data_IF_072338911043
#
_entry.id   IF_072338911043
#
_cell.length_a   1.000
_cell.length_b   1.000
_cell.length_c   1.000
_cell.angle_alpha   90.00
_cell.angle_beta   90.00
_cell.angle_gamma   90.00
#
_symmetry.space_group_name_H-M   'P 1'
#
loop_
_entity.id
_entity.type
_entity.pdbx_description
1 polymer ?
#
# COMPACT_ATOMS: atom_id res chain seq x y z
N UNK A 1 24.63 -6.39 -4.38
CA UNK A 1 23.73 -5.61 -5.69
C UNK A 1 23.09 -4.35 -5.39
N UNK A 2 22.74 -3.60 -6.19
CA UNK A 2 22.19 -2.31 -5.51
C UNK A 2 20.66 -2.05 -6.74
N UNK A 3 19.86 -1.67 -5.74
CA UNK A 3 18.62 -1.63 -6.02
C UNK A 3 18.17 -0.31 -6.93
N UNK A 4 17.98 -0.49 -8.18
CA UNK A 4 17.37 0.97 -8.96
C UNK A 4 15.90 1.13 -9.26
N UNK A 5 14.82 -0.24 -9.34
CA UNK A 5 13.83 0.52 -8.92
C UNK A 5 12.80 0.19 -7.79
N UNK A 6 12.19 1.08 -7.36
CA UNK A 6 12.05 1.37 -6.32
C UNK A 6 10.75 0.51 -5.97
N UNK A 7 9.88 -0.20 -5.67
CA UNK A 7 8.37 -0.07 -5.61
C UNK A 7 7.74 0.30 -4.34
N UNK A 8 6.78 0.78 -4.29
CA UNK A 8 6.25 1.42 -2.58
C UNK A 8 4.32 0.97 -2.71
N UNK A 9 4.02 0.35 -1.59
CA UNK A 9 2.50 -0.11 -1.35
C UNK A 9 2.34 1.73 -1.14
N UNK A 10 0.89 1.86 -0.84
CA UNK A 10 0.27 3.09 -0.68
C UNK A 10 -0.19 3.31 0.78
N UNK A 11 -0.86 2.64 1.34
CA UNK A 11 -1.97 2.45 2.65
C UNK A 11 -0.82 2.03 3.93
N UNK A 12 -0.27 2.59 4.93
CA UNK A 12 0.63 1.96 5.89
C UNK A 12 2.03 2.57 5.21
N UNK A 13 2.38 3.03 3.92
CA UNK A 13 3.86 2.54 3.55
C UNK A 13 4.37 4.44 3.26
N UNK A 14 3.42 4.67 2.27
CA UNK A 14 3.73 6.29 1.80
C UNK A 14 2.58 6.84 2.65
N UNK A 15 1.59 6.93 3.31
CA UNK A 15 0.37 7.68 3.41
C UNK A 15 -0.51 6.39 5.01
N UNK A 16 -0.22 7.58 6.06
CA UNK A 16 -1.14 6.89 6.98
C UNK A 16 -2.82 7.12 6.54
N UNK A 17 -3.52 6.14 6.00
CA UNK A 17 -5.07 6.20 5.73
C UNK A 17 -5.62 6.34 6.71
N UNK A 18 -5.61 5.50 7.57
CA UNK A 18 -6.31 5.20 8.81
C UNK A 18 -7.33 5.99 9.24
N UNK A 19 -6.90 7.27 10.07
CA UNK A 19 -7.72 8.04 10.03
C UNK A 19 -9.17 7.98 9.11
N UNK A 20 -9.06 8.02 7.87
CA UNK A 20 -10.09 8.11 6.69
C UNK A 20 -11.05 7.31 6.53
N UNK A 21 -10.21 6.04 6.20
CA UNK A 21 -10.54 4.34 5.94
C UNK A 21 -11.86 4.63 7.66
N UNK A 22 -11.08 4.41 9.04
CA UNK A 22 -11.53 4.31 9.91
C UNK A 22 -13.35 5.29 9.99
N UNK A 23 -13.21 6.40 9.81
CA UNK A 23 -14.47 7.03 9.70
C UNK A 23 -15.32 6.80 8.38
N UNK A 24 -14.85 6.71 7.30
CA UNK A 24 -16.20 6.09 6.49
C UNK A 24 -16.35 4.61 6.64
N UNK A 25 -15.64 3.79 7.31
CA UNK A 25 -16.10 2.32 7.63
C UNK A 25 -17.25 2.79 8.72
N UNK A 26 -16.89 3.47 10.04
CA UNK A 26 -17.53 4.27 10.87
C UNK A 26 -19.36 4.79 10.43
N UNK A 27 -19.26 5.92 9.12
CA UNK A 27 -20.32 6.00 8.57
C UNK A 27 -20.91 5.13 7.35
N UNK A 28 -20.49 3.78 7.15
CA UNK A 28 -20.56 3.18 6.64
C UNK A 28 -21.85 2.27 7.28
N UNK A 29 -21.12 2.02 8.74
CA UNK A 29 -22.04 1.02 9.62
C UNK A 29 -23.30 1.58 10.01
N UNK A 30 -23.31 3.43 10.04
CA UNK A 30 -24.45 4.07 10.67
C UNK A 30 -24.99 3.67 9.15
N UNK A 31 -24.74 3.90 7.98
CA UNK A 31 -25.52 4.20 6.97
C UNK A 31 -26.65 3.01 6.70
N UNK A 32 -25.96 1.54 6.99
CA UNK A 32 -26.41 0.34 6.56
C UNK A 32 -27.08 0.08 7.80
N UNK A 33 -27.26 0.51 8.87
CA UNK A 33 -27.82 0.35 10.33
C UNK A 33 -27.03 -1.42 11.04
N UNK A 34 -25.81 -1.50 10.37
CA UNK A 34 -24.95 -2.44 11.00
C UNK A 34 -24.75 -2.34 12.75
N UNK A 35 -24.59 -3.94 13.50
CA UNK A 35 -24.21 -3.08 14.36
C UNK A 35 -22.67 -3.13 14.69
N UNK A 36 -22.03 -1.49 15.24
CA UNK A 36 -20.42 -1.53 15.07
C UNK A 36 -19.26 -2.16 15.46
N UNK A 37 -18.55 -2.42 14.79
CA UNK A 37 -17.19 -3.59 15.08
C UNK A 37 -16.24 -2.76 15.74
N UNK A 38 -15.82 -3.57 17.33
CA UNK A 38 -14.85 -3.01 17.73
C UNK A 38 -13.57 -1.92 17.07
N UNK A 39 -12.72 -1.09 17.63
CA UNK A 39 -11.91 -0.35 17.05
C UNK A 39 -10.61 -1.53 16.12
N UNK A 40 -10.41 -2.11 16.95
CA UNK A 40 -9.11 -3.16 16.42
C UNK A 40 -9.48 -4.15 15.41
N UNK A 41 -10.94 -4.30 15.53
CA UNK A 41 -11.50 -4.83 13.97
C UNK A 41 -11.44 -4.14 12.63
N UNK A 42 -11.97 -3.18 12.70
CA UNK A 42 -12.19 -2.07 12.06
C UNK A 42 -10.37 -1.82 11.26
N UNK A 43 -9.45 -1.88 12.44
CA UNK A 43 -7.71 -1.49 11.75
C UNK A 43 -7.66 -2.70 11.05
N UNK A 44 -8.14 -4.08 11.37
CA UNK A 44 -8.20 -5.12 9.85
C UNK A 44 -8.68 -4.60 8.87
N UNK A 45 -9.00 -3.77 7.75
CA UNK A 45 -9.94 -3.74 7.11
C UNK A 45 -8.25 -2.85 6.26
N UNK A 46 -7.57 -2.54 6.69
CA UNK A 46 -6.47 -1.36 6.07
C UNK A 46 -5.75 -2.55 5.46
N UNK A 47 -5.42 -2.90 4.25
CA UNK A 47 -4.12 -3.92 3.30
C UNK A 47 -5.20 -4.65 2.60
N UNK A 48 -6.11 -5.31 3.14
CA UNK A 48 -6.76 -6.53 2.66
C UNK A 48 -7.62 -5.86 1.82
N UNK A 49 -8.08 -6.82 0.59
CA UNK A 49 -9.22 -6.68 -0.31
C UNK A 49 -10.56 -6.14 0.50
N UNK A 50 -11.16 -5.18 0.50
CA UNK A 50 -12.76 -4.55 1.22
C UNK A 50 -13.37 -5.65 1.41
N UNK A 51 -13.98 -6.26 0.06
CA UNK A 51 -14.96 -7.00 -0.36
C UNK A 51 -14.59 -8.38 0.89
N UNK A 52 -13.51 -8.66 0.69
CA UNK A 52 -13.30 -9.75 1.85
C UNK A 52 -12.99 -9.61 3.19
N UNK A 53 -12.90 -8.35 3.92
CA UNK A 53 -12.58 -7.85 4.93
C UNK A 53 -14.37 -7.71 5.12
N UNK A 54 -15.11 -6.92 4.45
CA UNK A 54 -16.32 -7.38 4.58
C UNK A 54 -17.29 -8.88 5.01
N UNK A 55 -16.93 -9.50 4.02
CA UNK A 55 -17.33 -10.53 4.05
C UNK A 55 -16.75 -11.73 5.48
N UNK A 56 -15.87 -11.29 5.65
CA UNK A 56 -14.69 -11.85 6.83
C UNK A 56 -15.25 -11.23 8.30
N UNK A 57 -15.57 -10.43 8.25
CA UNK A 57 -15.55 -8.98 9.30
C UNK A 57 -16.87 -9.06 10.07
N UNK A 58 -17.94 -8.92 9.09
CA UNK A 58 -19.35 -8.34 9.39
C UNK A 58 -20.09 -10.25 9.07
N UNK A 59 -19.40 -11.05 8.55
CA UNK A 59 -20.44 -12.65 7.88
C UNK A 59 -20.96 -11.99 6.79
N UNK A 60 -20.59 -11.27 6.07
CA UNK A 60 -21.89 -10.93 4.73
C UNK A 60 -21.64 -12.04 3.80
N UNK A 61 -22.69 -12.24 2.72
CA UNK A 61 -22.46 -13.14 1.64
C UNK A 61 -21.74 -11.89 0.83
N UNK A 62 -21.07 -12.58 -0.34
CA UNK A 62 -20.22 -11.55 -1.44
C UNK A 62 -21.03 -10.68 -2.33
N UNK A 63 -22.17 -10.91 -2.19
CA UNK A 63 -22.88 -10.01 -3.13
C UNK A 63 -23.40 -8.85 -1.96
N UNK A 64 -23.79 -9.25 -1.13
CA UNK A 64 -23.95 -7.77 0.34
C UNK A 64 -22.73 -7.52 0.74
N UNK A 65 -21.40 -7.88 0.62
CA UNK A 65 -20.36 -7.63 0.81
C UNK A 65 -19.78 -6.52 -0.12
N UNK A 66 -20.24 -6.90 -1.69
CA UNK A 66 -19.63 -5.82 -2.48
C UNK A 66 -20.78 -4.68 -2.54
N UNK A 67 -21.89 -4.86 -2.56
CA UNK A 67 -22.87 -3.45 -1.95
C UNK A 67 -21.98 -2.70 -0.92
N UNK A 68 -21.84 -3.34 0.19
CA UNK A 68 -21.45 -2.46 1.32
C UNK A 68 -19.86 -1.81 1.14
N UNK A 69 -19.21 -2.52 0.74
CA UNK A 69 -17.98 -1.94 -0.32
C UNK A 69 -18.16 -0.65 -0.89
N UNK A 70 -18.91 -0.75 -1.65
CA UNK A 70 -19.52 0.48 -2.95
C UNK A 70 -20.22 1.47 -2.44
N UNK A 71 -20.57 1.50 -0.90
CA UNK A 71 -21.24 2.32 -0.29
C UNK A 71 -20.54 2.77 0.50
N UNK A 72 -18.98 1.82 1.08
CA UNK A 72 -18.14 3.01 1.62
C UNK A 72 -17.19 3.80 0.79
N UNK A 73 -16.90 3.09 -0.32
CA UNK A 73 -15.99 3.84 -1.47
C UNK A 73 -16.86 5.06 -1.91
N UNK A 74 -18.15 5.06 -1.62
CA UNK A 74 -18.23 6.51 -1.88
C UNK A 74 -18.73 7.35 -1.02
N UNK A 75 -18.93 6.90 0.41
CA UNK A 75 -18.43 7.78 1.78
C UNK A 75 -17.23 8.58 1.56
N UNK A 76 -15.86 7.37 1.21
CA UNK A 76 -14.94 7.48 1.16
C UNK A 76 -14.53 8.83 0.07
N UNK A 77 -15.23 8.95 -0.76
CA UNK A 77 -14.87 9.56 -1.82
C UNK A 77 -15.63 11.22 -1.58
N UNK A 78 -16.87 10.87 -1.56
CA UNK A 78 -17.78 12.08 -1.77
C UNK A 78 -17.60 12.97 -0.02
N UNK A 79 -17.78 12.30 1.09
CA UNK A 79 -16.61 13.01 1.77
C UNK A 79 -15.74 13.19 2.40
N UNK A 80 -14.90 13.35 1.41
CA UNK A 80 -13.38 13.55 1.20
C UNK A 80 -12.79 12.94 2.54
N UNK A 81 -12.79 11.92 3.24
CA UNK A 81 -12.15 11.08 3.91
C UNK A 81 -10.80 10.93 3.94
N UNK A 82 -10.60 11.01 2.82
CA UNK A 82 -9.05 10.60 2.06
C UNK A 82 -7.80 11.98 2.29
N UNK A 83 -8.79 13.31 2.24
CA UNK A 83 -8.06 14.23 2.90
C UNK A 83 -7.69 14.18 4.53
N UNK A 84 -8.38 13.50 5.01
CA UNK A 84 -7.68 12.82 6.56
C UNK A 84 -6.75 12.29 7.09
N UNK A 85 -6.03 11.55 6.04
CA UNK A 85 -4.79 10.85 5.53
C UNK A 85 -3.41 11.39 5.97
N UNK A 86 -2.33 11.00 6.02
CA UNK A 86 -1.57 12.10 6.51
C UNK A 86 0.28 11.43 5.92
N UNK A 87 0.65 12.28 5.39
CA UNK A 87 1.83 11.69 4.42
C UNK A 87 2.78 11.07 5.59
N UNK A 88 3.82 10.05 5.56
CA UNK A 88 4.47 9.72 6.56
C UNK A 88 6.05 10.81 6.01
N UNK A 89 6.80 10.83 6.76
CA UNK A 89 7.86 11.77 7.21
C UNK A 89 9.00 10.96 6.11
N UNK A 90 10.34 11.76 5.38
CA UNK A 90 11.14 10.98 4.84
C UNK A 90 10.30 10.47 2.97
N UNK A 91 9.28 10.65 2.87
CA UNK A 91 9.05 10.53 1.41
C UNK A 91 9.45 10.90 1.07
N UNK A 92 9.09 11.97 0.56
CA UNK A 92 9.27 12.94 -0.65
C UNK A 92 10.94 13.21 -0.96
N UNK A 93 11.46 13.38 0.70
CA UNK A 93 12.94 12.94 0.35
C UNK A 93 13.68 11.91 -0.57
N UNK A 94 12.72 10.46 0.26
CA UNK A 94 13.10 9.20 -0.64
C UNK A 94 12.92 9.13 -2.29
N UNK A 95 11.80 9.85 -2.33
CA UNK A 95 11.35 9.86 -3.90
C UNK A 95 12.44 11.16 -4.53
N UNK A 96 12.92 12.18 -3.66
CA UNK A 96 13.50 13.33 -4.30
C UNK A 96 15.22 12.39 -4.84
N UNK A 97 15.53 11.74 -3.60
CA UNK A 97 17.14 10.99 -3.89
C UNK A 97 16.69 10.05 -4.96
N UNK A 98 15.88 8.98 -4.94
CA UNK A 98 15.30 8.44 -5.99
C UNK A 98 15.42 8.92 -7.37
N UNK A 99 14.90 9.89 -7.86
CA UNK A 99 15.12 11.03 -8.82
C UNK A 99 16.85 11.64 -9.11
N UNK A 100 17.08 12.17 -8.11
CA UNK A 100 18.86 12.56 -8.43
C UNK A 100 19.54 11.66 -8.73
N UNK A 101 19.17 10.15 -8.37
CA UNK A 101 20.60 9.39 -8.23
C UNK A 101 20.13 8.65 -9.92
N UNK A 102 19.14 8.88 -10.27
CA UNK A 102 18.28 8.09 -11.56
C UNK A 102 17.88 6.74 -12.01
N UNK A 103 17.55 6.47 -10.64
CA UNK A 103 16.56 5.22 -10.05
C UNK A 103 15.08 5.82 -10.03
N UNK A 104 13.99 4.38 -10.56
CA UNK A 104 12.79 4.60 -10.84
C UNK A 104 12.15 4.09 -9.55
N UNK A 105 11.25 5.01 -9.34
CA UNK A 105 9.98 4.47 -8.83
C UNK A 105 8.60 4.19 -9.35
N UNK A 106 7.67 3.63 -8.52
CA UNK A 106 6.08 3.32 -9.05
C UNK A 106 5.31 2.66 -7.64
N UNK A 107 4.19 2.88 -7.45
CA UNK A 107 3.05 2.85 -6.49
C UNK A 107 2.89 1.03 -7.05
N UNK A 108 2.69 0.54 -6.39
CA UNK A 108 1.97 -0.89 -6.50
C UNK A 108 0.93 -1.24 -5.43
N UNK A 109 -0.05 -1.19 -5.48
CA UNK A 109 -1.27 -1.33 -4.41
C UNK A 109 -2.36 -2.01 -4.46
N UNK A 110 -2.46 -2.54 -3.84
CA UNK A 110 -4.19 -3.74 -3.64
C UNK A 110 -5.05 -2.32 -3.52
N UNK A 111 -5.32 -1.65 -3.61
CA UNK A 111 -5.99 -0.29 -3.09
C UNK A 111 -7.04 -0.31 -4.88
N UNK A 112 -7.68 -0.03 -5.50
CA UNK A 112 -8.37 0.39 -6.47
C UNK A 112 -7.07 1.68 -7.59
N UNK A 113 -6.92 1.82 -8.50
CA UNK A 113 -6.17 2.44 -9.26
C UNK A 113 -6.48 4.02 -9.20
N UNK A 114 -7.92 4.18 -9.49
CA UNK A 114 -8.29 5.43 -9.06
C UNK A 114 -8.21 5.99 -8.03
N UNK A 115 -8.31 5.21 -7.08
CA UNK A 115 -7.87 5.59 -5.14
C UNK A 115 -6.66 5.76 -5.23
N UNK A 116 -5.93 4.67 -5.64
CA UNK A 116 -3.97 5.16 -5.34
C UNK A 116 -3.70 6.70 -5.90
N UNK A 117 -4.33 7.04 -7.05
CA UNK A 117 -4.31 8.52 -7.84
C UNK A 117 -4.93 9.34 -7.08
N UNK A 118 -5.93 9.27 -6.32
CA UNK A 118 -6.95 10.48 -5.51
C UNK A 118 -6.28 10.51 -4.49
N UNK A 119 -5.75 9.48 -3.88
CA UNK A 119 -4.72 9.67 -2.49
C UNK A 119 -3.18 10.63 -2.77
N UNK A 120 -3.03 10.11 -3.60
CA UNK A 120 -0.97 10.68 -3.96
C UNK A 120 -1.43 11.91 -4.50
N UNK A 121 -2.92 12.68 -5.22
CA UNK A 121 -3.14 13.80 -5.28
C UNK A 121 -3.36 15.13 -4.53
N UNK A 122 -3.84 14.33 -3.40
CA UNK A 122 -3.86 15.11 -2.02
C UNK A 122 -2.86 15.80 -1.30
N UNK A 123 -1.59 15.28 -1.77
CA UNK A 123 0.09 15.46 -1.64
C UNK A 123 0.81 15.70 -2.69
N UNK A 124 0.04 16.09 -3.51
CA UNK A 124 0.79 16.46 -5.08
C UNK A 124 2.08 15.30 -5.15
N UNK A 125 1.82 14.27 -5.03
CA UNK A 125 2.67 13.23 -5.04
C UNK A 125 2.62 12.38 -6.55
N UNK A 126 1.50 12.24 -7.52
CA UNK A 126 1.66 11.65 -8.24
C UNK A 126 2.56 11.89 -9.60
N UNK A 127 2.86 13.24 -10.15
CA UNK A 127 4.12 13.49 -10.33
C UNK A 127 5.21 12.90 -10.26
N UNK A 128 6.04 12.44 -8.73
CA UNK A 128 6.72 12.08 -8.29
C UNK A 128 7.29 10.79 -8.83
N UNK A 129 6.13 10.23 -9.68
CA UNK A 129 6.11 8.45 -9.34
C UNK A 129 6.07 8.14 -10.85
N UNK A 130 7.29 7.43 -11.50
CA UNK A 130 7.26 6.70 -12.74
C UNK A 130 5.78 5.87 -13.41
N UNK A 131 5.58 5.23 -12.21
CA UNK A 131 4.24 4.48 -12.55
C UNK A 131 3.35 4.25 -11.44
N UNK A 132 2.22 4.36 -11.37
CA UNK A 132 1.19 4.31 -10.48
C UNK A 132 0.02 2.73 -10.56
N UNK A 133 0.08 1.35 -10.28
CA UNK A 133 -0.89 0.61 -10.05
C UNK A 133 -1.56 -0.15 -8.93
N UNK A 134 -2.91 0.25 -9.17
CA UNK A 134 -3.59 -0.22 -7.91
C UNK A 134 -4.23 -1.79 -8.78
N UNK A 135 -5.24 -1.95 -7.54
CA UNK A 135 -5.69 -2.91 -8.13
C UNK A 135 -7.20 -2.96 -8.98
N UNK A 136 -6.94 -3.65 -10.30
CA UNK A 136 -8.14 -3.79 -10.93
C UNK A 136 -8.76 -5.45 -11.45
N UNK A 137 -8.95 -5.41 -12.94
CA UNK A 137 -9.16 -6.62 -13.36
C UNK A 137 -8.45 -7.64 -13.61
N UNK A 138 -7.31 -6.87 -14.35
CA UNK A 138 -6.01 -7.39 -15.03
C UNK A 138 -4.80 -7.16 -13.58
N UNK A 139 -5.06 -6.53 -12.93
CA UNK A 139 -3.60 -6.58 -11.44
C UNK A 139 -4.74 -7.25 -10.32
N UNK A 140 -5.50 -8.58 -10.64
CA UNK A 140 -6.00 -8.36 -8.95
C UNK A 140 -5.39 -8.64 -7.49
N UNK A 141 -3.82 -9.35 -7.86
CA UNK A 141 -3.01 -9.75 -6.98
C UNK A 141 -1.87 -8.42 -6.86
N UNK A 142 -1.05 -8.69 -5.49
CA UNK A 142 0.13 -7.91 -5.14
C UNK A 142 1.48 -8.20 -6.87
N UNK A 143 1.43 -9.34 -6.68
CA UNK A 143 2.06 -9.71 -7.34
C UNK A 143 2.16 -9.28 -8.64
N UNK A 144 0.39 -8.82 -9.33
CA UNK A 144 0.26 -8.68 -10.47
C UNK A 144 0.61 -7.48 -10.88
N UNK A 145 0.44 -6.03 -9.71
CA UNK A 145 0.67 -4.87 -9.51
C UNK A 145 1.90 -4.96 -10.08
N UNK A 146 3.37 -5.94 -8.94
CA UNK A 146 4.24 -5.38 -9.00
C UNK A 146 4.83 -5.62 -10.25
N UNK A 147 4.58 -7.17 -11.53
CA UNK A 147 4.68 -7.19 -12.83
C UNK A 147 4.77 -5.92 -13.52
N UNK A 148 3.24 -5.87 -13.17
CA UNK A 148 2.57 -4.65 -14.31
C UNK A 148 3.52 -3.13 -14.46
N UNK A 149 3.41 -2.71 -12.54
CA UNK A 149 4.60 -1.58 -12.62
C UNK A 149 5.74 -1.69 -13.50
N UNK A 150 6.41 -3.13 -13.42
CA UNK A 150 7.80 -3.28 -14.10
C UNK A 150 7.50 -3.44 -15.27
N UNK A 151 6.39 -4.06 -15.98
CA UNK A 151 6.12 -4.19 -17.30
C UNK A 151 5.82 -2.59 -18.10
N UNK A 152 4.92 -1.56 -17.38
CA UNK A 152 4.87 0.02 -17.85
C UNK A 152 6.33 0.49 -17.59
N UNK A 153 7.20 0.06 -17.22
CA UNK A 153 8.81 1.09 -17.17
C UNK A 153 9.33 0.26 -17.91
N UNK A 154 9.23 -0.99 -18.69
CA UNK A 154 9.95 -1.56 -19.65
C UNK A 154 11.28 -2.30 -19.02
N UNK A 155 11.01 -2.58 -17.76
CA UNK A 155 12.08 -3.02 -16.83
C UNK A 155 12.67 -4.63 -16.75
N UNK A 156 13.74 -4.59 -17.20
CA UNK A 156 14.59 -6.11 -17.42
C UNK A 156 14.51 -6.90 -16.88
N UNK A 157 14.16 -6.93 -15.65
CA UNK A 157 14.22 -7.81 -14.53
C UNK A 157 13.87 -7.61 -13.16
N UNK A 158 14.52 -8.61 -12.05
CA UNK A 158 13.59 -8.34 -10.81
C UNK A 158 14.76 -7.87 -10.02
N UNK A 159 16.19 -8.76 -10.43
CA UNK A 159 17.57 -8.55 -9.08
C UNK A 159 17.78 -7.09 -8.55
N UNK A 160 17.31 -5.96 -9.33
CA UNK A 160 17.51 -4.43 -8.66
C UNK A 160 16.30 -4.18 -8.34
N UNK A 161 15.38 -4.88 -8.31
CA UNK A 161 13.51 -4.48 -7.74
C UNK A 161 13.30 -4.67 -6.78
N UNK A 162 12.97 -3.77 -5.70
CA UNK A 162 12.76 -3.97 -3.93
C UNK A 162 11.37 -2.99 -3.97
N UNK A 163 10.94 -3.98 -3.18
CA UNK A 163 9.26 -3.59 -2.42
C UNK A 163 9.37 -3.65 -1.54
N UNK A 164 9.04 -1.92 -0.66
CA UNK A 164 8.17 -1.72 0.27
C UNK A 164 7.13 -1.63 0.74
N UNK A 165 6.79 -2.35 1.82
CA UNK A 165 4.93 -2.46 2.32
C UNK A 165 4.88 -2.71 3.60
N UNK A 166 3.41 -2.57 3.88
CA UNK A 166 2.98 -3.00 5.14
C UNK A 166 2.66 -4.00 5.80
N UNK A 167 2.53 -4.48 4.73
CA UNK A 167 1.55 -6.21 4.91
C UNK A 167 2.18 -7.07 5.14
N UNK A 168 1.85 -8.37 5.16
CA UNK A 168 1.86 -9.68 4.52
C UNK A 168 1.61 -9.95 3.29
N UNK A 169 0.76 -9.26 2.22
CA UNK A 169 -0.06 -9.29 1.12
C UNK A 169 1.30 -8.80 0.01
N UNK A 170 2.12 -7.84 0.64
CA UNK A 170 3.29 -7.10 0.01
C UNK A 170 4.76 -8.02 0.06
N UNK A 171 4.97 -8.55 1.16
CA UNK A 171 5.68 -9.59 1.06
C UNK A 171 5.41 -11.02 0.32
N UNK A 172 4.47 -11.47 0.34
CA UNK A 172 3.75 -12.88 -0.36
C UNK A 172 4.01 -12.15 -1.37
N UNK A 173 3.30 -11.22 -2.04
CA UNK A 173 3.57 -10.97 -3.37
C UNK A 173 4.64 -10.44 -3.91
N UNK A 174 5.94 -9.73 -3.45
CA UNK A 174 7.26 -9.53 -3.66
C UNK A 174 7.56 -11.06 -3.96
N UNK A 175 7.50 -12.24 -3.34
CA UNK A 175 8.37 -13.32 -3.26
C UNK A 175 7.80 -14.06 -4.43
N UNK A 176 6.22 -13.87 -5.05
CA UNK A 176 5.86 -14.54 -5.93
C UNK A 176 6.07 -13.51 -7.23
N UNK A 177 6.31 -12.27 -7.34
CA UNK A 177 6.72 -11.38 -8.49
C UNK A 177 8.17 -12.17 -8.78
N UNK A 178 9.35 -12.28 -7.14
CA UNK A 178 10.68 -12.78 -7.23
C UNK A 178 11.43 -11.36 -7.40
N UNK A 179 10.89 -10.11 -6.35
CA UNK A 179 11.06 -9.19 -6.44
C UNK A 179 11.98 -8.55 -4.86
N UNK A 180 13.24 -8.03 -4.59
CA UNK A 180 12.98 -8.05 -2.77
C UNK A 180 11.81 -7.36 -1.96
N UNK A 181 12.16 -7.79 -0.90
CA UNK A 181 11.06 -6.80 -0.18
C UNK A 181 12.15 -6.62 1.23
N UNK A 182 11.40 -5.05 1.74
CA UNK A 182 11.49 -4.55 3.14
C UNK A 182 9.99 -4.26 3.79
N UNK A 183 9.95 -4.89 4.33
CA UNK A 183 8.69 -4.76 5.42
C UNK A 183 9.13 -3.39 6.27
N UNK A 184 7.63 -2.69 6.47
CA UNK A 184 7.64 -1.41 7.55
C UNK A 184 6.88 -2.10 8.42
N UNK A 185 7.11 -1.78 9.73
CA UNK A 185 6.95 -1.90 10.96
C UNK A 185 6.05 -1.47 11.51
N UNK A 186 6.22 0.45 10.78
CA UNK A 186 5.37 1.09 11.30
C UNK A 186 3.98 1.60 10.50
N UNK A 187 3.54 0.54 9.76
CA UNK A 187 2.63 0.75 9.21
C UNK A 187 1.17 -0.20 9.83
N UNK A 188 0.73 -0.64 8.99
CA UNK A 188 -0.63 -1.89 9.63
C UNK A 188 -0.30 -3.16 10.18
N UNK A 189 -0.06 -4.16 8.99
CA UNK A 189 0.57 -4.94 8.97
C UNK A 189 0.53 -5.78 9.77
N UNK A 190 2.22 -4.91 10.03
CA UNK A 190 3.53 -6.46 10.74
C UNK A 190 3.44 -5.69 12.24
N UNK A 191 2.19 -5.50 12.90
CA UNK A 191 2.03 -5.27 14.27
C UNK A 191 2.12 -5.97 15.54
N UNK A 192 1.97 -7.42 14.90
CA UNK A 192 1.36 -8.49 15.50
C UNK A 192 3.19 -9.38 15.35
N UNK A 193 3.64 -9.60 16.77
CA UNK A 193 4.88 -10.89 16.32
C UNK A 193 4.50 -12.46 15.72
N UNK A 194 5.58 -12.67 14.99
CA UNK A 194 5.88 -13.55 14.33
C UNK A 194 4.76 -13.28 12.75
N UNK A 195 3.86 -12.01 12.21
CA UNK A 195 3.58 -11.59 11.22
C UNK A 195 4.40 -11.48 10.13
N UNK A 196 5.71 -11.88 10.16
CA UNK A 196 6.81 -11.97 9.25
C UNK A 196 7.42 -12.51 8.72
N UNK A 197 6.52 -14.13 9.38
CA UNK A 197 7.33 -15.58 9.69
C UNK A 197 7.21 -16.13 7.86
N UNK A 198 8.42 -16.60 7.67
CA UNK A 198 8.03 -17.16 5.92
C UNK A 198 8.28 -16.11 4.83
N UNK A 199 8.72 -15.48 5.53
CA UNK A 199 9.08 -13.57 4.11
C UNK A 199 10.55 -13.65 4.29
N UNK A 200 10.76 -13.70 2.64
CA UNK A 200 12.64 -13.41 2.51
C UNK A 200 12.29 -11.72 2.64
N UNK A 201 13.59 -11.39 3.85
CA UNK A 201 13.30 -9.44 3.84
C UNK A 201 14.65 -9.27 3.72
N UNK A 202 15.02 -8.36 2.89
CA UNK A 202 16.09 -7.89 2.24
C UNK A 202 16.62 -6.91 3.76
N UNK A 203 15.45 -5.90 4.43
CA UNK A 203 16.10 -5.87 5.54
C UNK A 203 14.35 -5.49 5.96
N UNK A 204 14.89 -4.64 7.00
CA UNK A 204 13.51 -3.95 8.44
C UNK A 204 13.23 -2.90 8.20
N UNK A 205 12.36 -2.04 7.66
CA UNK A 205 12.36 -0.32 8.43
C UNK A 205 11.10 -0.55 9.76
N UNK A 206 11.56 -0.05 10.63
CA UNK A 206 10.82 0.27 11.73
C UNK A 206 10.19 1.22 12.09
N UNK A 207 10.84 2.53 11.48
CA UNK A 207 10.50 3.96 11.15
C UNK A 207 10.83 4.30 9.62
N UNK A 208 9.86 6.04 9.18
CA UNK A 208 9.84 6.05 7.91
C UNK A 208 11.54 6.34 7.61
N UNK A 209 12.35 7.10 8.20
CA UNK A 209 13.61 7.37 8.10
C UNK A 209 14.23 6.12 7.66
N UNK A 210 14.41 5.02 8.05
CA UNK A 210 14.65 3.64 7.62
C UNK A 210 14.61 3.49 6.12
N UNK A 211 14.01 4.05 5.70
CA UNK A 211 13.10 3.67 4.13
C UNK A 211 14.33 4.71 3.36
N UNK A 212 14.31 6.12 4.18
CA UNK A 212 15.18 6.82 3.29
C UNK A 212 16.61 6.55 3.59
N UNK A 213 17.20 5.67 4.63
CA UNK A 213 18.77 5.64 5.04
C UNK A 213 18.86 4.60 3.95
N UNK A 214 17.88 3.27 3.49
CA UNK A 214 17.99 1.96 2.61
C UNK A 214 18.09 2.27 1.91
N UNK A 215 17.08 3.55 1.20
CA UNK A 215 17.54 4.16 -0.19
C UNK A 215 18.82 4.98 -0.59
N UNK A 216 19.29 5.25 -0.05
CA UNK A 216 20.42 6.39 0.16
C UNK A 216 21.60 5.04 0.10
N UNK A 217 21.66 4.50 0.82
CA UNK A 217 22.63 3.22 0.93
C UNK A 217 22.86 2.22 -0.38
N UNK A 218 21.53 2.45 -1.23
CA UNK A 218 21.76 1.71 -2.22
C UNK A 218 22.71 2.43 -3.53
N UNK A 219 23.03 3.77 -3.28
CA UNK A 219 23.85 4.99 -4.07
C UNK A 219 24.88 5.17 -3.34
N UNK A 220 25.35 4.54 -2.11
CA UNK A 220 26.68 5.18 -1.83
C UNK A 220 27.95 4.13 -1.71
N UNK A 221 27.45 3.05 -2.18
CA UNK A 221 28.62 2.22 -2.50
C UNK A 221 29.15 1.89 -4.04
N UNK A 222 29.50 2.97 -4.89
CA UNK A 222 30.46 2.89 -5.98
C UNK A 222 31.50 4.23 -6.15
#
# INVERSE_FOLDING_TARGET
MSYRLFLFDLDGTLVDTSPGILEALRRMEQEVGAEPLPQKTLEKFIGPPLEWSMETYYGLEPRTAKVWADIYRRIYTEENCIAKSRLYPYIRESLALIREKGGKCAVTSLKMDRMVAATLEVYALAPEFDALVGRSEVCPTKADTIREAMRLLDWPGTADVVLFGDSRYDGEGAMEAGVAFVPLTYGFGFAEEGSMEGLDCAAVAREPEDVYRFIRAQFEGK
#
